data_IF_729713864734
#
_entry.id   IF_729713864734
#
_cell.length_a   1.000
_cell.length_b   1.000
_cell.length_c   1.000
_cell.angle_alpha   90.00
_cell.angle_beta   90.00
_cell.angle_gamma   90.00
#
_symmetry.space_group_name_H-M   'P 1'
#
loop_
_entity.id
_entity.type
_entity.pdbx_description
1 polymer ?
#
# COMPACT_ATOMS: atom_id res chain seq x y z
N UNK A 1 -6.08 1.86 29.70
CA UNK A 1 -7.47 1.42 28.56
C UNK A 1 -7.01 1.49 27.43
N UNK A 2 -7.40 0.26 26.69
CA UNK A 2 -6.29 -0.33 25.26
C UNK A 2 -6.84 0.76 24.26
N UNK A 3 -5.78 1.23 23.54
CA UNK A 3 -6.06 2.33 22.34
C UNK A 3 -6.92 1.63 21.00
N UNK A 4 -6.20 0.21 20.97
CA UNK A 4 -6.85 -0.73 19.53
C UNK A 4 -8.65 -0.80 19.62
N UNK A 5 -8.80 -0.47 18.92
CA UNK A 5 -10.39 -0.44 18.45
C UNK A 5 -10.86 -1.76 18.15
N UNK A 6 -9.85 -2.24 16.91
CA UNK A 6 -10.06 -3.46 16.34
C UNK A 6 -9.03 -4.33 15.14
N UNK A 7 -8.53 -5.36 15.58
CA UNK A 7 -7.37 -5.46 14.66
C UNK A 7 -7.99 -7.24 14.57
N UNK A 8 -7.67 -7.65 13.43
CA UNK A 8 -7.91 -9.05 12.51
C UNK A 8 -6.41 -8.85 11.25
N UNK A 9 -6.27 -10.79 11.00
CA UNK A 9 -4.77 -10.84 10.07
C UNK A 9 -5.93 -11.52 8.85
N UNK A 10 -5.71 -11.52 7.42
CA UNK A 10 -6.09 -12.27 6.49
C UNK A 10 -5.04 -11.78 5.52
N UNK A 11 -4.94 -12.87 4.75
CA UNK A 11 -4.48 -13.22 2.95
C UNK A 11 -4.48 -11.90 1.94
N UNK A 12 -3.88 -10.91 1.61
CA UNK A 12 -4.15 -10.34 0.41
C UNK A 12 -3.42 -10.48 -0.25
N UNK A 13 -4.52 -10.65 -1.87
CA UNK A 13 -3.82 -11.04 -3.05
C UNK A 13 -2.85 -10.40 -3.77
N UNK A 14 -1.75 -10.54 -3.86
CA UNK A 14 -0.72 -9.18 -4.68
C UNK A 14 -0.69 -9.75 -6.32
N UNK A 15 -1.01 -8.83 -6.59
CA UNK A 15 -0.41 -8.53 -8.40
C UNK A 15 0.39 -7.04 -8.89
N UNK A 16 0.85 -7.71 -9.65
CA UNK A 16 2.35 -6.89 -10.15
C UNK A 16 3.20 -5.58 -9.19
N UNK A 17 3.28 -6.38 -8.22
CA UNK A 17 4.06 -5.96 -7.00
C UNK A 17 3.20 -4.93 -6.14
N UNK A 18 2.09 -5.13 -5.52
CA UNK A 18 1.60 -3.90 -4.69
C UNK A 18 -0.02 -5.11 -4.15
N UNK A 19 -0.68 -4.26 -3.34
CA UNK A 19 -1.93 -3.65 -2.79
C UNK A 19 -2.55 -3.31 -2.60
N UNK A 20 -3.59 -2.24 -2.05
CA UNK A 20 -3.97 -1.49 -2.52
C UNK A 20 -4.95 -1.09 -1.04
N UNK A 21 -4.64 0.52 -0.49
CA UNK A 21 -5.48 0.86 0.96
C UNK A 21 -6.57 1.92 0.21
N UNK A 22 -7.83 2.25 0.35
CA UNK A 22 -8.53 3.03 -0.67
C UNK A 22 -10.01 3.29 0.17
N UNK A 23 -10.24 4.21 0.01
CA UNK A 23 -11.93 4.51 0.55
C UNK A 23 -12.77 4.59 -0.68
N UNK A 24 -14.15 3.56 -0.84
CA UNK A 24 -14.83 3.26 -1.99
C UNK A 24 -15.72 4.75 -2.53
N UNK A 25 -15.33 5.59 -1.67
CA UNK A 25 -16.18 7.03 -1.96
C UNK A 25 -14.86 8.24 -1.58
N UNK A 26 -13.62 8.05 -1.77
CA UNK A 26 -12.33 9.04 -2.08
C UNK A 26 -12.38 9.16 -3.70
N UNK A 27 -12.58 10.77 -3.75
CA UNK A 27 -12.48 11.08 -5.61
C UNK A 27 -10.72 10.77 -5.83
N UNK A 28 -11.07 10.26 -6.95
CA UNK A 28 -9.64 10.37 -7.47
C UNK A 28 -8.78 11.51 -7.45
N UNK A 29 -7.65 11.74 -6.99
CA UNK A 29 -6.95 12.91 -6.67
C UNK A 29 -5.53 12.51 -8.00
N UNK A 30 -5.53 13.97 -8.17
CA UNK A 30 -3.82 13.97 -8.90
C UNK A 30 -2.76 13.84 -8.23
N UNK A 31 -2.84 13.83 -6.55
CA UNK A 31 -2.23 13.75 -5.88
C UNK A 31 -1.31 12.21 -6.38
N UNK A 32 0.05 12.29 -6.25
CA UNK A 32 1.12 10.89 -6.81
C UNK A 32 2.00 10.88 -5.98
N UNK A 33 2.46 10.32 -5.64
CA UNK A 33 3.52 10.15 -4.58
C UNK A 33 4.76 8.66 -4.98
N UNK A 34 5.52 8.81 -5.96
CA UNK A 34 6.18 7.71 -6.33
C UNK A 34 7.00 6.90 -5.27
N UNK A 35 6.29 5.52 -4.84
CA UNK A 35 7.37 4.98 -4.54
C UNK A 35 9.06 5.29 -4.25
N UNK A 36 9.78 5.25 -5.17
CA UNK A 36 11.09 6.06 -4.60
C UNK A 36 10.94 7.02 -3.49
N UNK A 37 9.92 7.45 -3.23
CA UNK A 37 9.95 8.27 -2.03
C UNK A 37 9.91 7.99 -0.56
N UNK A 38 9.82 6.55 -0.68
CA UNK A 38 9.14 5.84 0.98
C UNK A 38 10.57 3.94 0.74
N UNK A 39 10.11 3.46 -0.48
CA UNK A 39 10.08 2.59 -0.77
C UNK A 39 9.58 1.44 -0.50
N UNK A 40 8.60 1.71 0.10
CA UNK A 40 7.19 0.87 0.73
C UNK A 40 6.03 1.56 0.32
N UNK A 41 6.06 2.70 0.15
CA UNK A 41 4.32 3.40 -0.44
C UNK A 41 4.05 4.29 -1.40
N UNK A 42 3.37 4.00 -2.06
CA UNK A 42 3.12 5.15 -3.26
C UNK A 42 1.48 6.06 -3.37
N UNK A 43 1.16 6.73 -3.79
CA UNK A 43 0.09 7.25 -3.66
C UNK A 43 -0.48 7.21 -5.23
N UNK A 44 -1.64 6.80 -5.65
CA UNK A 44 -2.03 7.01 -6.63
C UNK A 44 -3.72 7.10 -6.99
N UNK A 45 -3.98 7.60 -7.61
CA UNK A 45 -5.61 7.43 -8.08
C UNK A 45 -6.58 8.13 -6.53
N UNK A 46 -5.96 8.50 -5.79
CA UNK A 46 -6.55 8.41 -4.17
C UNK A 46 -6.73 7.66 -3.37
N UNK A 47 -5.38 6.65 -3.30
CA UNK A 47 -5.41 5.30 -2.95
C UNK A 47 -3.73 5.45 -2.06
N UNK A 48 -3.79 4.41 -1.26
CA UNK A 48 -2.64 4.41 -1.19
C UNK A 48 -2.18 2.61 -1.83
N UNK A 49 -0.66 2.91 -2.32
CA UNK A 49 -0.18 1.44 -2.58
C UNK A 49 0.52 1.21 -2.23
N UNK A 50 0.54 -0.42 -1.57
CA UNK A 50 1.50 -1.08 -0.45
C UNK A 50 2.38 -1.78 -1.57
N UNK A 51 3.96 -1.29 -1.72
CA UNK A 51 4.73 -2.48 -2.79
C UNK A 51 5.43 -3.67 -1.83
N UNK A 52 5.33 -4.60 -2.58
CA UNK A 52 5.68 -5.98 -2.35
C UNK A 52 6.85 -6.40 -2.69
N UNK A 53 7.93 -6.99 -2.61
CA UNK A 53 8.73 -7.85 -2.99
C UNK A 53 8.70 -8.82 -4.06
N UNK A 54 7.61 -9.85 -3.48
CA UNK A 54 6.82 -10.60 -4.72
C UNK A 54 6.25 -10.01 -5.72
N UNK A 55 5.86 -10.36 -7.13
CA UNK A 55 4.97 -9.93 -8.17
C UNK A 55 4.03 -10.34 -8.05
N UNK A 56 3.87 -11.83 -7.65
CA UNK A 56 2.12 -12.17 -7.34
C UNK A 56 2.25 -13.20 -6.39
N UNK A 57 1.35 -13.18 -5.94
CA UNK A 57 1.45 -14.44 -4.64
C UNK A 57 0.06 -13.95 -3.35
N UNK A 58 0.16 -14.57 -2.39
CA UNK A 58 -0.13 -13.88 -1.24
C UNK A 58 0.60 -13.16 -0.66
N UNK A 59 0.70 -12.25 0.55
CA UNK A 59 0.72 -11.30 1.62
C UNK A 59 0.13 -11.53 2.85
N UNK A 60 0.47 -11.97 4.14
CA UNK A 60 -0.65 -11.88 5.10
C UNK A 60 -0.03 -10.42 5.96
N UNK A 61 -2.06 -10.18 5.95
CA UNK A 61 -1.79 -8.74 5.94
C UNK A 61 -2.69 -8.35 7.77
N UNK A 62 -1.92 -7.87 8.67
CA UNK A 62 -2.97 -7.62 9.68
C UNK A 62 -2.93 -6.05 10.02
N UNK A 63 -4.39 -5.92 10.12
CA UNK A 63 -4.74 -4.34 9.89
C UNK A 63 -5.00 -4.13 11.30
N UNK A 64 -4.63 -3.31 12.13
CA UNK A 64 -4.95 -2.90 13.59
C UNK A 64 -5.45 -1.15 13.78
N UNK A 65 -6.90 -0.93 13.75
CA UNK A 65 -7.28 0.22 13.91
C UNK A 65 -7.23 0.77 15.18
N UNK A 66 -7.12 1.45 15.86
CA UNK A 66 -6.63 2.37 16.96
C UNK A 66 -7.08 3.91 17.12
N UNK A 67 -7.53 4.19 18.15
CA UNK A 67 -8.38 5.90 18.22
C UNK A 67 -7.25 6.45 19.08
N UNK A 68 -6.13 6.43 19.01
CA UNK A 68 -5.21 7.59 19.08
C UNK A 68 -3.70 6.79 18.96
N UNK A 69 -2.96 7.33 18.39
CA UNK A 69 -1.27 7.10 18.57
C UNK A 69 -0.92 5.79 18.86
N UNK A 70 -0.28 5.02 18.65
CA UNK A 70 -0.29 3.27 19.17
C UNK A 70 1.27 4.34 19.27
N UNK A 71 1.84 3.52 20.19
CA UNK A 71 3.37 3.58 20.95
C UNK A 71 4.08 2.68 19.81
N UNK A 72 5.21 3.34 19.36
CA UNK A 72 6.21 3.00 18.25
C UNK A 72 6.76 1.72 19.10
N UNK A 73 6.01 0.60 18.52
CA UNK A 73 6.77 -1.00 18.28
C UNK A 73 7.61 -1.01 17.28
N UNK A 74 9.11 -1.06 17.16
CA UNK A 74 9.83 -1.18 16.00
C UNK A 74 9.53 -2.38 15.74
N UNK A 75 9.25 -3.88 16.52
CA UNK A 75 9.03 -5.79 16.43
C UNK A 75 9.94 -5.89 15.37
N UNK A 76 9.64 -6.77 15.45
CA UNK A 76 10.71 -8.31 13.75
C UNK A 76 10.53 -7.11 12.20
N UNK A 77 10.22 -6.30 12.00
CA UNK A 77 9.84 -5.56 11.08
C UNK A 77 11.44 -4.43 10.61
N UNK A 78 11.17 -4.35 9.19
CA UNK A 78 12.40 -4.38 8.21
C UNK A 78 12.40 -2.84 7.74
N UNK A 79 11.13 -2.63 7.47
CA UNK A 79 10.94 -1.37 7.02
C UNK A 79 9.49 -0.97 7.68
N UNK A 80 9.61 0.57 8.17
CA UNK A 80 8.24 1.33 8.39
C UNK A 80 7.97 2.63 8.12
N UNK A 81 6.99 2.90 7.31
CA UNK A 81 6.40 4.14 7.05
C UNK A 81 5.17 4.58 7.05
N UNK A 82 5.15 5.81 7.60
CA UNK A 82 3.51 6.14 8.26
C UNK A 82 3.76 7.50 6.88
N UNK A 83 2.43 7.17 6.54
CA UNK A 83 1.45 8.12 5.57
C UNK A 83 0.14 8.75 6.17
N UNK A 84 -0.32 9.81 5.53
CA UNK A 84 -1.66 9.92 6.13
C UNK A 84 -2.65 10.49 4.91
N UNK A 85 -3.49 9.74 5.29
CA UNK A 85 -4.80 9.49 4.13
C UNK A 85 -6.31 10.64 4.65
N UNK A 86 -6.91 10.86 3.73
CA UNK A 86 -8.20 11.32 3.79
C UNK A 86 -9.23 10.76 3.76
N UNK A 87 -10.24 9.45 4.61
CA UNK A 87 -11.23 9.21 4.17
C UNK A 87 -12.62 9.60 4.38
N UNK A 88 -13.37 9.73 3.66
CA UNK A 88 -14.91 10.91 3.49
C UNK A 88 -15.69 9.75 3.82
N UNK A 89 -15.94 8.42 3.43
CA UNK A 89 -17.06 7.67 3.94
C UNK A 89 -16.81 6.87 5.41
N UNK A 90 -15.12 7.20 5.89
CA UNK A 90 -14.35 6.67 7.09
C UNK A 90 -14.34 5.17 7.03
N UNK A 91 -14.48 4.82 5.65
CA UNK A 91 -14.18 3.15 5.48
C UNK A 91 -12.70 3.21 4.26
N UNK A 92 -11.50 3.27 5.30
CA UNK A 92 -10.49 2.96 4.80
C UNK A 92 -10.25 1.22 4.72
N UNK A 93 -10.61 0.53 3.62
CA UNK A 93 -10.34 -0.65 3.49
C UNK A 93 -8.56 -1.05 2.84
N UNK A 94 -8.55 -2.28 3.37
CA UNK A 94 -7.48 -3.40 2.40
C UNK A 94 -8.12 -3.86 0.95
N UNK A 95 -7.65 -3.60 0.15
CA UNK A 95 -7.83 -4.62 -1.25
C UNK A 95 -6.63 -5.23 -2.32
N UNK A 96 -7.26 -6.00 -2.86
CA UNK A 96 -6.38 -6.53 -4.48
C UNK A 96 -6.51 -5.95 -4.83
N UNK A 97 -5.51 -5.77 -6.31
CA UNK A 97 -5.48 -5.07 -7.52
C UNK A 97 -6.46 -5.86 -8.41
N UNK A 98 -6.63 -6.95 -8.36
CA UNK A 98 -7.54 -7.33 -10.29
C UNK A 98 -8.40 -8.53 -9.16
N UNK A 99 -8.76 -8.76 -7.97
CA UNK A 99 -9.54 -9.67 -7.54
C UNK A 99 -10.34 -9.63 -6.19
N UNK A 100 -11.40 -9.93 -5.98
CA UNK A 100 -12.12 -9.91 -4.55
C UNK A 100 -11.17 -10.35 -3.37
N UNK A 101 -11.24 -10.03 -2.25
CA UNK A 101 -10.74 -10.40 -1.35
C UNK A 101 -11.69 -11.56 -0.47
N UNK A 102 -10.52 -12.90 -0.40
CA UNK A 102 -11.47 -13.96 -0.35
C UNK A 102 -11.79 -13.94 1.34
N UNK A 103 -11.33 -12.91 2.11
CA UNK A 103 -11.57 -12.37 3.87
C UNK A 103 -11.82 -10.87 3.70
N UNK A 104 -12.36 -10.53 4.30
CA UNK A 104 -12.79 -9.37 4.33
C UNK A 104 -11.80 -8.48 5.65
N UNK A 105 -10.75 -7.67 5.60
CA UNK A 105 -10.13 -7.48 6.83
C UNK A 105 -10.89 -5.99 7.26
N UNK A 106 -10.76 -5.83 9.02
CA UNK A 106 -11.95 -4.45 9.27
C UNK A 106 -11.34 -3.40 8.13
N UNK A 107 -11.72 -2.41 8.53
CA UNK A 107 -11.62 -0.83 8.45
C UNK A 107 -10.66 -0.69 9.27
N UNK A 108 -9.83 0.30 9.05
CA UNK A 108 -8.75 0.99 9.67
C UNK A 108 -9.10 2.11 9.74
N UNK A 109 -10.37 2.53 9.58
CA UNK A 109 -10.59 3.79 10.06
C UNK A 109 -11.62 4.03 11.08
N UNK A 110 -11.05 3.64 12.57
CA UNK A 110 -11.85 3.04 13.75
C UNK A 110 -13.18 4.53 14.09
N UNK A 111 -13.20 5.88 13.63
CA UNK A 111 -13.31 7.06 14.11
C UNK A 111 -14.88 7.35 13.40
N UNK A 112 -14.47 7.04 11.95
CA UNK A 112 -15.97 7.26 10.51
C UNK A 112 -15.04 8.33 10.02
N UNK A 113 -15.39 9.10 9.76
CA UNK A 113 -14.78 10.29 8.30
C UNK A 113 -13.59 10.93 8.76
N UNK A 114 -12.78 11.30 8.05
CA UNK A 114 -11.51 12.00 8.32
C UNK A 114 -10.47 12.22 7.96
N UNK A 115 -9.34 12.54 8.50
CA UNK A 115 -7.80 12.27 8.22
C UNK A 115 -7.44 11.43 9.76
N UNK A 116 -6.64 10.55 8.83
CA UNK A 116 -5.79 9.18 9.46
C UNK A 116 -4.75 9.38 9.06
N UNK A 117 -4.08 9.19 9.90
CA UNK A 117 -2.33 8.10 10.17
C UNK A 117 -2.21 6.86 9.72
N UNK A 118 -2.02 6.21 8.90
CA UNK A 118 -1.49 4.66 8.66
C UNK A 118 -0.04 4.92 8.92
N UNK A 119 0.24 3.86 9.61
CA UNK A 119 1.90 2.75 9.58
C UNK A 119 1.93 1.90 8.89
N UNK A 120 2.40 1.49 8.42
CA UNK A 120 2.86 0.51 7.31
C UNK A 120 3.93 -0.22 7.66
N UNK A 121 4.37 -1.29 8.62
CA UNK A 121 5.56 -1.86 8.74
C UNK A 121 5.17 -3.23 7.70
N UNK A 122 6.64 -3.12 6.89
CA UNK A 122 7.03 -4.70 6.34
C UNK A 122 7.69 -5.70 6.79
N UNK A 123 8.33 -7.03 6.28
CA UNK A 123 8.80 -7.76 6.62
C UNK A 123 9.20 -8.64 5.39
N UNK A 124 10.22 -9.46 5.28
CA UNK A 124 10.11 -10.50 3.85
C UNK A 124 10.13 -9.92 2.77
N UNK A 125 10.26 -8.93 2.29
CA UNK A 125 10.13 -8.15 1.14
C UNK A 125 11.64 -9.02 0.36
N UNK A 126 12.65 -9.01 0.76
CA UNK A 126 14.02 -9.67 0.16
C UNK A 126 13.85 -11.36 0.01
N UNK A 127 12.53 -11.81 0.43
CA UNK A 127 12.73 -13.59 0.60
C UNK A 127 12.18 -14.49 -1.29
N UNK A 128 11.30 -13.16 -2.14
CA UNK A 128 10.97 -14.03 -3.07
C UNK A 128 10.64 -12.69 -4.21
N UNK A 129 11.93 -11.82 -4.40
CA UNK A 129 11.67 -10.93 -5.14
C UNK A 129 11.50 -11.21 -6.72
N UNK A 130 10.79 -10.64 -7.01
CA UNK A 130 10.11 -10.73 -8.71
C UNK A 130 9.74 -12.12 -8.61
N UNK A 131 9.25 -12.99 -8.24
CA UNK A 131 8.41 -14.25 -8.00
C UNK A 131 7.21 -14.30 -8.04
N UNK A 132 6.24 -14.89 -8.42
CA UNK A 132 5.04 -15.25 -8.14
C UNK A 132 5.16 -16.81 -7.42
N UNK A 133 4.80 -16.28 -6.33
CA UNK A 133 4.64 -17.39 -5.02
C UNK A 133 3.53 -18.02 -4.49
N UNK A 134 2.95 -18.97 -4.03
CA UNK A 134 1.82 -19.81 -3.35
C UNK A 134 1.92 -19.74 -1.84
N UNK A 135 3.35 -19.48 -1.49
CA UNK A 135 3.52 -19.86 -0.07
C UNK A 135 3.85 -18.05 0.42
N UNK A 136 3.30 -17.76 1.39
CA UNK A 136 3.11 -16.30 2.31
C UNK A 136 4.72 -16.19 2.61
N UNK A 137 5.57 -15.22 2.04
CA UNK A 137 7.09 -15.24 2.33
C UNK A 137 6.76 -13.27 2.89
N UNK A 138 5.92 -12.92 2.74
CA UNK A 138 5.92 -11.64 3.15
C UNK A 138 4.54 -11.20 4.03
N UNK A 139 4.77 -10.42 5.06
CA UNK A 139 3.93 -9.70 6.32
C UNK A 139 3.77 -8.36 6.26
N UNK A 140 2.69 -7.72 6.42
CA UNK A 140 2.63 -5.93 7.37
C UNK A 140 1.88 -6.35 7.95
N UNK A 141 1.76 -5.39 8.75
CA UNK A 141 1.47 -4.47 10.18
C UNK A 141 0.62 -3.11 9.72
N UNK A 142 -0.82 -3.41 9.31
CA UNK A 142 -0.84 -2.20 8.88
C UNK A 142 -2.41 -1.02 10.54
N UNK A 143 -0.93 0.07 10.91
CA UNK A 143 -2.03 0.59 12.17
C UNK A 143 -2.79 1.75 11.54
N UNK A 144 -3.55 2.17 11.81
CA UNK A 144 -4.57 2.89 11.35
C UNK A 144 -5.37 3.86 12.77
N UNK A 145 -4.83 5.43 12.43
CA UNK A 145 -5.59 6.28 13.98
C UNK A 145 -5.88 7.72 13.53
N UNK A 146 -7.19 8.16 13.80
CA UNK A 146 -7.06 9.24 13.75
C UNK A 146 -5.92 10.60 13.97
N UNK A 147 -5.67 11.60 12.84
CA UNK A 147 -4.48 12.61 13.25
C UNK A 147 -4.68 13.94 12.14
N UNK A 148 -4.27 14.95 12.42
CA UNK A 148 -4.36 16.02 11.38
C UNK A 148 -2.98 15.28 10.06
N UNK A 149 -3.47 15.97 9.06
CA UNK A 149 -2.37 15.16 7.90
C UNK A 149 -0.89 16.17 8.13
N UNK A 150 0.06 15.25 8.26
CA UNK A 150 1.69 15.45 8.10
C UNK A 150 2.37 14.90 6.91
N UNK A 151 3.63 15.10 6.61
CA UNK A 151 4.37 14.75 5.35
C UNK A 151 4.60 12.96 5.98
N UNK A 152 4.75 12.05 4.38
CA UNK A 152 4.95 10.88 4.94
C UNK A 152 6.49 10.99 5.91
N UNK A 153 6.35 9.90 6.30
CA UNK A 153 7.86 9.40 7.51
C UNK A 153 8.49 8.44 7.21
N UNK A 154 9.41 8.48 6.95
CA UNK A 154 10.31 6.65 7.19
C UNK A 154 10.57 7.17 8.33
N UNK A 155 10.36 5.72 9.21
CA UNK A 155 10.65 5.40 10.58
C UNK A 155 11.93 4.32 10.62
N UNK A 156 11.83 3.35 9.63
CA UNK A 156 12.92 2.35 9.82
C UNK A 156 12.65 2.03 7.88
N UNK A 157 14.42 1.93 7.88
CA UNK A 157 14.79 1.28 6.62
C UNK A 157 15.90 -0.10 6.82
N UNK A 158 15.86 -1.05 5.99
CA UNK A 158 15.85 -2.47 6.65
C UNK A 158 15.90 -3.13 5.72
N UNK A 159 15.02 -3.57 4.32
CA UNK A 159 15.45 -4.41 3.46
C UNK A 159 16.01 -3.51 1.82
N UNK A 160 16.79 -4.90 1.41
CA UNK A 160 17.50 -4.48 0.36
C UNK A 160 16.11 -4.23 -1.01
N UNK A 161 15.09 -4.83 -1.02
CA UNK A 161 14.11 -4.38 -2.10
C UNK A 161 13.72 -2.54 -2.20
N UNK A 162 13.38 -2.57 -0.51
CA UNK A 162 12.83 -0.96 -0.75
C UNK A 162 13.95 0.12 -0.94
N UNK A 163 15.11 -0.26 -0.39
CA UNK A 163 16.75 0.79 -0.90
C UNK A 163 16.94 0.72 -2.83
N UNK A 164 16.22 -0.12 -3.25
CA UNK A 164 16.50 -0.36 -4.55
C UNK A 164 15.54 0.59 -5.16
N UNK A 165 14.22 0.37 -4.35
CA UNK A 165 13.22 1.19 -4.89
C UNK A 165 13.44 2.88 -5.12
N UNK A 166 14.18 3.00 -3.51
CA UNK A 166 14.59 4.24 -3.33
C UNK A 166 15.77 4.92 -4.08
N UNK A 167 16.74 3.80 -5.27
CA UNK A 167 17.74 4.09 -5.98
C UNK A 167 17.21 4.32 -7.36
N UNK A 168 16.15 3.79 -7.71
CA UNK A 168 15.28 3.71 -9.19
C UNK A 168 14.92 5.44 -9.58
N UNK A 169 14.41 6.28 -8.64
CA UNK A 169 13.84 7.49 -8.76
C UNK A 169 14.92 7.62 -10.33
N UNK A 170 14.16 8.40 -11.38
CA UNK A 170 14.65 8.53 -12.74
C UNK A 170 15.55 10.06 -12.44
N UNK A 171 16.75 9.89 -12.77
CA UNK A 171 17.57 11.41 -12.67
C UNK A 171 16.51 12.62 -13.55
N UNK A 172 15.91 13.79 -12.74
CA UNK A 172 14.43 14.55 -13.33
C UNK A 172 15.93 14.83 -14.82
N UNK A 173 14.97 14.72 -15.90
CA UNK A 173 15.06 14.99 -17.32
C UNK A 173 14.23 15.99 -17.15
N UNK A 174 14.33 17.60 -17.97
CA UNK A 174 13.43 18.45 -17.50
C UNK A 174 12.36 17.94 -18.60
N UNK A 175 10.96 18.55 -18.06
CA UNK A 175 9.63 17.56 -18.30
C UNK A 175 9.56 18.45 -19.77
N UNK A 176 9.51 17.73 -20.99
CA UNK A 176 8.35 18.13 -22.04
C UNK A 176 7.46 17.47 -21.91
N UNK A 177 6.48 18.43 -21.46
CA UNK A 177 5.03 18.29 -21.39
C UNK A 177 4.31 17.40 -22.76
N UNK A 178 4.75 15.68 -22.15
CA UNK A 178 3.71 15.14 -23.00
C UNK A 178 2.16 15.16 -22.21
N UNK A 179 1.10 15.59 -22.91
CA UNK A 179 -0.35 15.49 -22.04
C UNK A 179 -0.36 14.09 -21.06
N UNK A 180 -0.71 14.14 -20.15
CA UNK A 180 -0.97 12.57 -19.98
C UNK A 180 -2.15 12.40 -20.04
N UNK A 181 -2.51 11.28 -20.92
CA UNK A 181 -3.51 10.73 -20.51
C UNK A 181 -3.02 9.09 -21.26
N UNK A 182 -3.44 7.95 -20.77
CA UNK A 182 -3.67 6.59 -21.38
C UNK A 182 -2.25 6.17 -21.04
N UNK A 183 -0.83 5.96 -19.95
CA UNK A 183 -0.40 4.95 -19.25
C UNK A 183 -0.91 3.46 -18.66
N UNK A 184 -1.66 4.33 -17.23
CA UNK A 184 -2.38 3.23 -16.69
C UNK A 184 -3.42 2.06 -17.72
N UNK A 185 -4.18 2.76 -18.27
CA UNK A 185 -5.69 2.67 -19.12
C UNK A 185 -4.85 1.70 -20.52
N UNK A 186 -3.85 2.43 -21.07
CA UNK A 186 -3.10 1.75 -22.07
C UNK A 186 -2.40 0.22 -21.56
N UNK A 187 -1.61 0.28 -20.69
CA UNK A 187 -1.42 -0.93 -20.14
C UNK A 187 -2.56 -2.04 -19.75
N UNK A 188 -3.05 -1.45 -18.77
CA UNK A 188 -4.56 -2.29 -18.85
C UNK A 188 -5.09 -2.63 -20.02
N UNK A 189 -5.10 -1.92 -21.63
CA UNK A 189 -5.81 -2.44 -21.88
C UNK A 189 -5.10 -3.39 -23.34
N UNK A 190 -3.75 -3.00 -23.23
CA UNK A 190 -2.42 -4.01 -24.01
C UNK A 190 -2.43 -5.23 -23.31
N UNK A 191 -3.04 -5.23 -21.65
CA UNK A 191 -2.38 -6.83 -21.30
C UNK A 191 -3.61 -7.78 -21.17
N UNK A 192 -4.98 -6.97 -21.28
CA UNK A 192 -6.59 -7.41 -21.69
C UNK A 192 -6.27 -7.97 -22.70
N UNK A 193 -6.02 -7.34 -23.76
CA UNK A 193 -5.90 -7.91 -25.39
C UNK A 193 -4.96 -8.92 -25.51
N UNK A 194 -3.86 -8.96 -25.17
CA UNK A 194 -3.07 -10.01 -25.07
C UNK A 194 -3.41 -11.57 -24.10
N UNK A 195 -4.05 -11.36 -23.52
CA UNK A 195 -4.64 -12.47 -22.49
C UNK A 195 -6.18 -13.07 -23.12
N UNK A 196 -6.97 -12.48 -24.11
CA UNK A 196 -7.72 -13.18 -24.91
C UNK A 196 -7.55 -13.76 -25.74
N UNK A 197 -6.07 -13.81 -26.82
CA UNK A 197 -5.31 -14.33 -27.87
C UNK A 197 -5.11 -15.13 -27.39
N UNK A 198 -4.92 -15.76 -26.25
CA UNK A 198 -3.58 -17.25 -25.98
C UNK A 198 -5.69 -18.26 -25.47
N UNK A 199 -6.48 -18.57 -25.96
CA UNK A 199 -7.54 -19.36 -25.72
C UNK A 199 -7.82 -20.15 -27.49
#
# INVERSE_FOLDING_TARGET
MSDLAHADSGRVRVDYHHFLIYDPEAPVTEEELDVSHSGLIALGDGQVEIHTGIHSGNAQVTVAAHRTAPEADPGPWQEIVEVSVHTPSGALLVGAVMDDMEEELPSLAASGPGDYRLRVHARGRDTAVDLTTREITERYLIQGWPAPPAPLQILRTGDRYGAQQRSSAPPSAPVTSRPARDQSAQERDILHRSLRNEQ
#
